data_IF_495250254077
#
_entry.id   IF_495250254077
#
_cell.length_a   1.000
_cell.length_b   1.000
_cell.length_c   1.000
_cell.angle_alpha   90.00
_cell.angle_beta   90.00
_cell.angle_gamma   90.00
#
_symmetry.space_group_name_H-M   'P 1'
#
loop_
_entity.id
_entity.type
_entity.pdbx_description
1 polymer ?
#
# COMPACT_ATOMS: atom_id res chain seq x y z
N UNK A 1 20.93 20.50 7.31
CA UNK A 1 20.04 20.11 8.38
C UNK A 1 19.01 19.12 8.15
N UNK A 2 17.77 19.95 7.69
CA UNK A 2 17.08 19.21 7.08
C UNK A 2 16.71 17.90 6.49
N UNK A 3 18.08 17.94 5.26
CA UNK A 3 18.35 16.69 4.99
C UNK A 3 18.72 15.78 5.80
N UNK A 4 19.41 15.59 7.10
CA UNK A 4 19.45 14.71 7.86
C UNK A 4 18.81 14.08 8.39
N UNK A 5 17.93 14.97 9.08
CA UNK A 5 16.36 14.85 9.91
C UNK A 5 15.41 13.56 8.71
N UNK A 6 15.10 14.30 7.43
CA UNK A 6 14.74 13.53 6.99
C UNK A 6 15.26 12.03 6.87
N UNK A 7 16.69 11.73 6.31
CA UNK A 7 17.08 10.47 6.24
C UNK A 7 17.10 9.73 7.55
N UNK A 8 17.22 10.48 8.36
CA UNK A 8 17.42 9.66 9.56
C UNK A 8 15.44 9.34 10.27
N UNK A 9 14.63 10.28 9.68
CA UNK A 9 13.48 9.49 9.46
C UNK A 9 13.31 7.89 9.04
N UNK A 10 13.14 8.47 7.83
CA UNK A 10 13.65 7.37 6.82
C UNK A 10 14.39 5.99 6.78
N UNK A 11 15.35 6.10 7.31
CA UNK A 11 15.84 4.84 7.98
C UNK A 11 15.07 4.28 9.44
N UNK A 12 14.07 4.80 10.15
CA UNK A 12 13.67 4.71 11.47
C UNK A 12 12.28 4.25 10.49
N UNK A 13 11.49 4.50 9.54
CA UNK A 13 10.78 3.92 8.94
C UNK A 13 11.25 2.50 8.32
N UNK A 14 12.05 2.20 7.20
CA UNK A 14 12.53 1.19 6.80
C UNK A 14 12.37 -0.12 7.72
N UNK A 15 13.27 0.22 8.98
CA UNK A 15 13.81 -0.27 10.64
C UNK A 15 12.80 -0.98 10.92
N UNK A 16 11.44 -0.27 10.91
CA UNK A 16 9.62 -0.80 11.63
C UNK A 16 9.63 -1.46 10.54
N UNK A 17 9.28 -1.11 9.40
CA UNK A 17 8.96 -2.39 8.39
C UNK A 17 9.42 -3.43 8.26
N UNK A 18 10.94 -4.16 8.15
CA UNK A 18 11.44 -4.95 8.40
C UNK A 18 10.90 -5.86 9.32
N UNK A 19 10.44 -5.31 10.76
CA UNK A 19 10.41 -5.43 11.91
C UNK A 19 8.80 -6.15 11.84
N UNK A 20 7.92 -5.22 11.46
CA UNK A 20 6.91 -5.95 11.16
C UNK A 20 6.71 -6.78 10.02
N UNK A 21 7.24 -6.99 8.92
CA UNK A 21 6.92 -8.20 8.21
C UNK A 21 8.09 -9.55 8.91
N UNK A 22 8.97 -9.21 9.42
CA UNK A 22 9.49 -10.42 9.89
C UNK A 22 8.83 -10.99 11.04
N UNK A 23 7.99 -10.04 11.88
CA UNK A 23 7.50 -10.34 13.09
C UNK A 23 6.01 -11.24 12.39
N UNK A 24 5.13 -10.83 11.59
CA UNK A 24 4.03 -11.46 10.59
C UNK A 24 4.65 -12.77 10.18
N UNK A 25 5.76 -13.12 9.32
CA UNK A 25 6.25 -14.17 8.86
C UNK A 25 6.26 -15.41 9.92
N UNK A 26 6.99 -15.05 11.01
CA UNK A 26 7.18 -15.78 12.34
C UNK A 26 5.77 -16.02 13.25
N UNK A 27 4.89 -15.06 13.05
CA UNK A 27 3.21 -15.30 13.32
C UNK A 27 2.96 -17.19 12.51
N UNK A 28 3.10 -16.87 11.25
CA UNK A 28 2.74 -17.74 10.58
C UNK A 28 4.06 -18.87 9.99
N UNK A 29 4.23 -19.20 11.07
CA UNK A 29 5.83 -19.89 11.16
C UNK A 29 6.22 -20.13 9.61
N UNK A 30 6.72 -18.92 8.88
CA UNK A 30 7.47 -19.15 7.78
C UNK A 30 8.73 -19.68 7.67
N UNK A 31 9.42 -20.47 7.35
CA UNK A 31 10.18 -20.49 7.09
C UNK A 31 11.23 -20.48 6.03
N UNK A 32 12.56 -20.79 5.99
CA UNK A 32 13.61 -20.83 4.62
C UNK A 32 14.35 -18.99 4.46
N UNK A 33 13.88 -18.89 5.72
CA UNK A 33 14.40 -17.20 6.21
C UNK A 33 14.83 -16.77 7.34
N UNK A 34 15.71 -16.24 7.94
CA UNK A 34 16.09 -16.17 9.38
C UNK A 34 15.43 -14.87 9.66
N UNK A 35 14.43 -14.77 9.95
CA UNK A 35 13.21 -13.18 10.53
C UNK A 35 13.69 -12.94 11.71
N UNK A 36 14.48 -13.62 12.66
CA UNK A 36 14.75 -13.44 13.65
C UNK A 36 15.92 -12.52 14.06
N UNK A 37 17.33 -13.22 13.11
CA UNK A 37 18.35 -12.20 12.65
C UNK A 37 18.11 -10.81 12.01
N UNK A 38 16.94 -10.64 10.99
CA UNK A 38 16.63 -9.40 10.40
C UNK A 38 15.57 -8.78 11.45
N UNK A 39 15.04 -9.26 12.00
CA UNK A 39 14.79 -8.50 13.06
C UNK A 39 15.66 -7.68 14.23
N UNK A 40 16.58 -8.36 14.21
CA UNK A 40 17.91 -8.38 15.83
C UNK A 40 18.66 -6.92 14.98
N UNK A 41 18.86 -7.24 13.68
CA UNK A 41 19.57 -6.35 12.90
C UNK A 41 18.73 -5.10 12.46
N UNK A 42 17.46 -4.98 12.01
CA UNK A 42 16.45 -3.64 12.24
C UNK A 42 16.55 -3.07 13.08
N UNK A 43 17.00 -3.90 15.06
CA UNK A 43 16.38 -3.33 15.73
C UNK A 43 17.95 -2.72 16.58
N UNK A 44 18.72 -3.01 16.01
CA UNK A 44 20.46 -3.13 16.06
C UNK A 44 20.58 -0.93 16.60
N UNK A 45 21.54 -0.69 17.47
CA UNK A 45 21.48 0.51 17.75
C UNK A 45 21.94 1.65 16.91
N UNK A 46 21.80 2.31 16.22
CA UNK A 46 22.06 3.70 15.92
C UNK A 46 22.70 4.58 16.40
N UNK A 47 24.23 5.18 15.66
CA UNK A 47 24.82 6.02 16.34
C UNK A 47 24.02 7.03 16.70
N UNK A 48 24.04 7.71 18.11
CA UNK A 48 23.29 9.00 18.23
C UNK A 48 23.19 10.20 17.63
N UNK A 49 24.26 10.43 17.19
CA UNK A 49 24.36 11.77 16.33
C UNK A 49 25.33 11.06 15.13
N UNK A 50 24.38 10.56 14.40
CA UNK A 50 25.01 9.78 12.70
C UNK A 50 25.37 10.92 11.73
N UNK A 51 26.24 10.95 11.16
CA UNK A 51 26.30 11.95 10.05
C UNK A 51 25.91 11.58 9.04
N UNK A 52 25.69 12.89 7.65
CA UNK A 52 24.92 12.30 6.87
C UNK A 52 25.37 11.26 5.73
N UNK A 53 26.73 10.92 5.67
CA UNK A 53 27.09 9.46 5.04
C UNK A 53 26.97 8.87 5.53
N UNK A 54 26.64 8.40 6.84
CA UNK A 54 26.55 7.30 7.88
C UNK A 54 24.98 6.94 7.39
N UNK A 55 24.17 8.09 7.55
CA UNK A 55 22.95 7.83 7.32
C UNK A 55 21.99 7.27 6.01
N UNK A 56 23.06 7.90 4.95
CA UNK A 56 22.89 7.04 3.61
C UNK A 56 23.54 5.78 3.32
N UNK A 57 24.26 5.40 4.19
CA UNK A 57 24.85 4.03 4.18
C UNK A 57 23.80 3.31 5.09
N UNK A 58 23.30 3.57 5.80
CA UNK A 58 22.40 2.87 6.87
C UNK A 58 20.77 2.64 5.80
N UNK A 59 20.60 3.95 5.11
CA UNK A 59 19.63 3.65 3.90
C UNK A 59 19.73 2.58 3.04
N UNK A 60 20.95 2.60 2.24
CA UNK A 60 21.50 1.48 1.33
C UNK A 60 20.88 -0.05 2.37
N UNK A 61 21.72 0.15 3.34
CA UNK A 61 21.94 -1.68 3.92
C UNK A 61 20.12 -1.52 4.11
N UNK A 62 19.68 -1.18 5.29
CA UNK A 62 18.29 -1.46 5.41
C UNK A 62 17.62 -1.63 4.42
N UNK A 63 17.02 -0.66 3.12
CA UNK A 63 16.67 -0.70 1.97
C UNK A 63 17.01 -2.12 1.32
N UNK A 64 18.37 -2.55 1.39
CA UNK A 64 18.88 -3.80 0.70
C UNK A 64 18.41 -5.40 1.54
N UNK A 65 18.09 -4.76 3.12
CA UNK A 65 17.63 -5.73 3.70
C UNK A 65 15.72 -6.00 3.56
N UNK A 66 15.11 -4.64 3.69
CA UNK A 66 13.93 -4.84 3.46
C UNK A 66 13.85 -5.85 1.86
N UNK A 67 14.58 -5.18 0.69
CA UNK A 67 14.31 -6.06 -0.15
C UNK A 67 14.22 -7.36 -0.22
N UNK A 68 15.68 -7.79 0.54
CA UNK A 68 15.48 -9.78 0.65
C UNK A 68 14.45 -10.24 1.53
N UNK A 69 14.16 -9.26 2.68
CA UNK A 69 13.10 -9.99 3.48
C UNK A 69 11.83 -9.90 2.61
N UNK A 70 11.07 -9.19 1.76
CA UNK A 70 10.19 -9.13 1.09
C UNK A 70 10.27 -10.22 -0.07
N UNK A 71 11.47 -10.23 -0.63
CA UNK A 71 11.73 -11.31 -1.29
C UNK A 71 11.63 -12.84 -0.72
N UNK A 72 12.25 -12.85 0.60
CA UNK A 72 12.04 -14.22 0.92
C UNK A 72 10.43 -14.48 1.68
N UNK A 73 10.00 -13.23 2.60
CA UNK A 73 8.29 -13.66 2.60
C UNK A 73 7.47 -14.44 1.42
N UNK A 74 7.83 -13.84 0.26
CA UNK A 74 7.29 -13.97 -1.23
C UNK A 74 7.07 -15.67 -1.29
N UNK A 75 8.62 -16.10 -1.50
CA UNK A 75 8.76 -17.09 -1.45
C UNK A 75 8.10 -18.65 0.21
N UNK A 76 8.13 -17.48 0.46
CA UNK A 76 7.92 -18.79 1.77
C UNK A 76 6.25 -19.30 2.00
N UNK A 77 5.29 -17.41 1.32
CA UNK A 77 3.99 -17.76 1.39
C UNK A 77 3.67 -19.07 0.18
N UNK A 78 4.52 -19.14 -1.09
CA UNK A 78 4.27 -19.69 -1.71
C UNK A 78 4.41 -21.09 -1.72
N UNK A 79 5.24 -21.41 -0.43
CA UNK A 79 5.38 -22.36 0.15
C UNK A 79 3.94 -23.20 0.87
N UNK A 80 3.36 -21.98 1.66
CA UNK A 80 2.52 -22.23 2.50
C UNK A 80 0.78 -22.61 1.82
N UNK A 81 0.93 -21.46 0.50
CA UNK A 81 -0.35 -21.40 -0.02
C UNK A 81 -0.20 -23.16 -1.16
N UNK A 82 1.08 -23.57 -1.58
CA UNK A 82 0.76 -24.74 -2.30
C UNK A 82 0.43 -25.90 -1.36
N UNK A 83 0.36 -26.18 -0.10
CA UNK A 83 -0.26 -27.07 0.57
C UNK A 83 -1.74 -27.06 0.47
N UNK A 84 -1.86 -28.77 -0.11
CA UNK A 84 -3.51 -28.60 -0.66
C UNK A 84 -4.32 -28.85 0.14
N UNK A 85 -4.85 -27.51 0.69
CA UNK A 85 -6.34 -27.53 0.93
C UNK A 85 -7.27 -27.80 -0.03
N UNK A 86 -7.62 -29.00 -0.26
CA UNK A 86 -8.35 -29.36 -1.70
C UNK A 86 -9.70 -29.09 -1.18
N UNK A 87 -10.41 -28.18 -2.48
CA UNK A 87 -11.83 -27.96 -2.67
C UNK A 87 -11.41 -27.58 -4.06
N UNK A 88 -11.95 -28.59 -4.78
CA UNK A 88 -12.26 -28.74 -6.36
C UNK A 88 -13.60 -28.01 -6.73
N UNK A 89 -13.34 -26.78 -7.23
CA UNK A 89 -14.46 -26.01 -7.48
C UNK A 89 -14.87 -25.59 -8.80
N UNK A 90 -15.34 -26.44 -10.33
CA UNK A 90 -14.60 -25.80 -11.88
C UNK A 90 -16.69 -25.16 -11.65
N UNK A 91 -16.19 -23.75 -12.03
CA UNK A 91 -17.01 -22.86 -12.46
C UNK A 91 -16.86 -22.18 -14.03
N UNK A 92 -17.71 -22.92 -15.39
CA UNK A 92 -17.68 -22.19 -16.30
C UNK A 92 -18.07 -20.61 -16.50
N UNK A 93 -17.30 -20.32 -17.36
CA UNK A 93 -17.01 -18.75 -17.93
C UNK A 93 -17.67 -18.84 -19.59
N UNK A 94 -18.97 -18.58 -19.67
CA UNK A 94 -19.35 -18.35 -20.94
C UNK A 94 -18.76 -16.27 -21.21
N UNK A 95 -18.61 -16.03 -22.53
CA UNK A 95 -18.26 -14.64 -22.31
C UNK A 95 -19.89 -14.04 -23.27
N UNK A 96 -20.07 -12.71 -22.64
CA UNK A 96 -20.66 -11.93 -23.54
C UNK A 96 -20.28 -10.54 -23.63
N UNK A 97 -19.49 -9.99 -24.72
CA UNK A 97 -19.28 -8.69 -24.82
C UNK A 97 -20.43 -8.48 -25.70
N UNK A 98 -20.69 -6.45 -25.47
CA UNK A 98 -20.71 -5.77 -26.43
C UNK A 98 -20.89 -4.05 -25.43
N UNK A 99 -20.52 -3.47 -25.73
CA UNK A 99 -20.65 -2.25 -25.21
C UNK A 99 -21.41 -1.36 -26.27
N UNK A 100 -21.92 -0.10 -25.29
CA UNK A 100 -22.70 1.12 -26.41
C UNK A 100 -22.18 2.23 -25.24
N UNK A 101 -21.35 3.30 -25.99
CA UNK A 101 -21.56 4.77 -25.40
C UNK A 101 -22.43 5.34 -25.80
N UNK A 102 -22.50 6.13 -24.81
CA UNK A 102 -23.28 7.48 -25.28
C UNK A 102 -23.53 8.60 -23.88
N UNK A 103 -22.70 9.72 -24.20
CA UNK A 103 -22.81 10.74 -23.99
C UNK A 103 -24.26 11.82 -23.22
N UNK A 104 -23.69 12.40 -22.22
CA UNK A 104 -24.54 13.53 -21.13
C UNK A 104 -23.65 13.72 -20.19
N UNK A 105 -23.37 14.95 -20.12
CA UNK A 105 -23.38 16.46 -19.30
C UNK A 105 -24.02 15.96 -18.00
N UNK A 106 -22.93 16.58 -16.92
CA UNK A 106 -22.89 16.96 -15.57
C UNK A 106 -24.48 17.99 -15.34
N UNK A 107 -25.07 17.47 -13.88
CA UNK A 107 -25.57 18.28 -12.74
C UNK A 107 -25.16 18.55 -11.71
N UNK A 108 -24.68 19.96 -11.27
CA UNK A 108 -24.47 20.53 -10.02
C UNK A 108 -24.59 19.72 -8.91
N UNK A 109 -23.71 20.41 -7.99
CA UNK A 109 -23.19 19.58 -6.48
C UNK A 109 -24.44 19.60 -5.41
N UNK A 110 -23.85 19.32 -3.89
CA UNK A 110 -24.18 18.79 -3.10
C UNK A 110 -25.32 17.17 -2.80
N UNK A 111 -25.03 16.86 -1.82
CA UNK A 111 -24.51 16.80 -0.50
C UNK A 111 -23.26 16.14 -0.13
N UNK A 112 -22.75 16.70 0.66
CA UNK A 112 -21.37 16.20 1.62
C UNK A 112 -22.25 15.14 2.51
N UNK A 113 -21.26 14.07 2.29
CA UNK A 113 -21.39 13.20 3.26
C UNK A 113 -19.50 12.95 4.50
N UNK A 114 -19.69 14.43 4.97
CA UNK A 114 -18.30 14.69 5.80
C UNK A 114 -18.79 13.23 6.82
N UNK A 115 -18.28 12.51 7.01
CA UNK A 115 -18.19 11.50 8.36
C UNK A 115 -17.12 12.51 9.11
N UNK A 116 -17.53 13.39 9.95
CA UNK A 116 -16.87 13.64 11.28
C UNK A 116 -16.00 13.14 12.24
N UNK A 117 -14.66 13.53 12.11
CA UNK A 117 -13.51 12.59 13.12
C UNK A 117 -12.77 14.49 12.93
N UNK A 118 -12.93 14.33 14.46
CA UNK A 118 -12.01 15.70 14.88
C UNK A 118 -10.36 16.11 14.99
N UNK A 119 -10.94 17.64 14.00
CA UNK A 119 -9.73 18.44 13.22
C UNK A 119 -8.70 18.59 14.46
N UNK A 120 -7.54 18.00 15.00
CA UNK A 120 -6.92 18.79 15.60
C UNK A 120 -5.51 20.06 15.09
N UNK A 121 -6.03 20.81 15.49
CA UNK A 121 -5.37 22.02 15.32
C UNK A 121 -4.05 21.99 15.01
N UNK A 122 -2.88 22.53 14.38
CA UNK A 122 -2.02 22.67 14.89
C UNK A 122 -1.62 24.16 13.53
N UNK A 123 -1.16 25.00 13.51
CA UNK A 123 -1.24 26.09 12.85
C UNK A 123 0.67 25.85 12.71
N UNK A 124 1.21 25.72 11.57
CA UNK A 124 2.33 27.08 10.76
C UNK A 124 2.80 26.25 8.71
N UNK A 125 3.26 27.81 8.51
CA UNK A 125 4.02 27.61 7.51
C UNK A 125 3.84 26.90 6.29
N UNK A 126 4.22 28.42 5.64
CA UNK A 126 4.27 28.60 4.22
C UNK A 126 5.42 27.76 3.31
N UNK A 127 5.38 26.56 3.22
CA UNK A 127 6.90 25.92 2.32
C UNK A 127 6.06 24.64 1.92
N UNK A 128 6.68 24.66 0.46
CA UNK A 128 6.32 23.43 -0.34
C UNK A 128 6.26 22.25 0.47
N UNK A 129 5.21 21.35 0.53
CA UNK A 129 4.43 20.07 1.49
C UNK A 129 5.71 19.39 1.14
N UNK A 130 5.76 18.76 2.07
CA UNK A 130 6.56 17.21 2.28
C UNK A 130 5.87 16.67 1.72
N UNK A 131 6.62 15.85 0.15
CA UNK A 131 6.15 14.64 -0.54
C UNK A 131 5.97 13.44 0.67
N UNK A 132 4.72 13.18 0.82
CA UNK A 132 4.44 12.14 2.03
C UNK A 132 5.50 10.60 1.77
N UNK A 133 6.58 10.37 2.28
CA UNK A 133 7.65 9.61 1.85
C UNK A 133 7.70 8.14 2.58
N UNK A 134 6.43 7.79 3.17
CA UNK A 134 6.05 6.58 3.84
C UNK A 134 6.44 5.22 2.73
N UNK A 135 6.96 4.70 3.28
CA UNK A 135 7.95 3.29 2.64
C UNK A 135 6.85 2.57 2.83
N UNK A 136 6.16 1.62 1.84
CA UNK A 136 5.34 0.84 2.05
C UNK A 136 5.48 -0.36 1.32
N UNK A 137 6.00 -1.55 2.12
CA UNK A 137 6.27 -2.76 1.12
C UNK A 137 5.01 -3.59 0.12
N UNK A 138 5.45 -4.22 -1.02
CA UNK A 138 4.61 -4.38 -1.53
C UNK A 138 3.46 -5.66 -0.81
N UNK A 139 4.58 -6.76 -0.07
CA UNK A 139 3.46 -7.57 0.73
C UNK A 139 2.44 -6.88 1.93
N UNK A 140 2.25 -5.62 1.73
CA UNK A 140 1.37 -5.26 2.53
C UNK A 140 0.45 -4.87 1.78
N UNK A 141 0.74 -4.53 0.77
CA UNK A 141 -0.30 -3.76 -0.29
C UNK A 141 -1.15 -4.89 -0.94
N UNK A 142 -0.29 -6.10 -1.06
CA UNK A 142 -1.37 -7.40 -1.52
C UNK A 142 -1.96 -8.20 -0.21
N UNK A 143 -1.27 -8.21 0.65
CA UNK A 143 -2.27 -8.32 1.88
C UNK A 143 -3.42 -7.79 2.06
N UNK A 144 -3.27 -5.89 1.72
CA UNK A 144 -4.34 -5.52 2.37
C UNK A 144 -5.73 -5.19 1.27
N UNK A 145 -5.30 -5.76 0.21
CA UNK A 145 -5.94 -5.09 -1.27
C UNK A 145 -5.85 -6.61 -2.16
N UNK A 146 -6.61 -7.56 -1.39
CA UNK A 146 -6.23 -9.08 -2.18
C UNK A 146 -7.27 -9.04 -3.81
N UNK A 147 -8.40 -7.86 -3.90
CA UNK A 147 -9.05 -7.97 -4.93
C UNK A 147 -8.38 -7.42 -6.35
N UNK A 148 -6.72 -6.52 -6.08
CA UNK A 148 -5.95 -6.53 -7.06
C UNK A 148 -5.51 -7.91 -7.64
N UNK A 149 -5.65 -8.94 -6.90
CA UNK A 149 -4.61 -10.10 -7.78
C UNK A 149 -5.54 -10.91 -8.91
N UNK A 150 -6.84 -10.25 -8.71
CA UNK A 150 -7.17 -10.82 -10.60
C UNK A 150 -6.72 -9.86 -11.48
N UNK A 151 -5.69 -8.42 -11.27
CA UNK A 151 -4.82 -8.35 -12.17
C UNK A 151 -3.88 -8.40 -12.48
N UNK A 152 -3.43 -9.60 -11.59
CA UNK A 152 -2.00 -10.32 -11.86
C UNK A 152 -1.88 -11.72 -11.75
N UNK A 153 -0.89 -11.76 -12.99
CA UNK A 153 -0.64 -13.16 -13.41
C UNK A 153 -0.46 -14.47 -12.45
N UNK A 154 0.30 -14.09 -11.49
CA UNK A 154 1.00 -14.47 -10.12
C UNK A 154 1.11 -13.71 -9.25
N UNK A 155 -0.17 -13.70 -7.99
CA UNK A 155 0.22 -12.72 -7.06
C UNK A 155 1.12 -12.98 -5.97
N UNK A 156 1.91 -14.10 -6.10
CA UNK A 156 2.52 -14.86 -5.64
C UNK A 156 4.17 -14.51 -5.84
N UNK A 157 4.39 -13.89 -7.21
CA UNK A 157 5.32 -13.61 -7.29
C UNK A 157 5.58 -11.89 -7.96
N UNK A 158 4.74 -10.97 -7.59
CA UNK A 158 4.75 -10.11 -8.06
C UNK A 158 5.83 -9.02 -7.90
N UNK A 159 6.18 -7.99 -8.76
CA UNK A 159 7.11 -7.27 -8.27
C UNK A 159 6.05 -5.85 -8.64
N UNK A 160 7.14 -5.02 -8.44
CA UNK A 160 6.49 -3.47 -8.11
C UNK A 160 6.40 -3.04 -9.99
N UNK A 161 6.45 -3.62 -10.87
CA UNK A 161 6.47 -3.36 -12.00
C UNK A 161 5.65 -3.90 -12.73
N UNK A 162 5.03 -5.60 -12.37
CA UNK A 162 3.70 -5.94 -12.48
C UNK A 162 2.75 -5.58 -11.63
N UNK A 163 2.61 -5.12 -10.24
CA UNK A 163 1.92 -4.45 -9.60
C UNK A 163 1.12 -3.09 -9.97
N UNK A 164 2.42 -2.22 -10.66
CA UNK A 164 1.83 -0.96 -11.47
C UNK A 164 0.98 -1.32 -12.62
N UNK A 165 1.71 -2.22 -13.12
CA UNK A 165 0.49 -2.47 -14.51
C UNK A 165 -0.56 -3.43 -13.97
N UNK A 166 -0.75 -4.00 -12.76
CA UNK A 166 -1.87 -4.03 -12.11
C UNK A 166 -2.64 -3.10 -12.24
N UNK A 167 -2.09 -1.96 -11.15
CA UNK A 167 -2.75 -1.06 -10.58
C UNK A 167 -3.26 -0.15 -11.96
N UNK A 168 -3.01 0.09 -12.92
CA UNK A 168 -3.00 0.62 -14.00
C UNK A 168 -4.28 -0.06 -15.27
N UNK A 169 -4.33 -1.13 -15.08
CA UNK A 169 -5.41 -2.10 -15.77
C UNK A 169 -6.35 -2.05 -14.99
N UNK A 170 -6.64 -2.04 -13.43
CA UNK A 170 -7.75 -1.70 -12.75
C UNK A 170 -8.00 -0.39 -12.73
N UNK A 171 -7.19 0.33 -12.60
CA UNK A 171 -8.11 1.98 -12.55
C UNK A 171 -8.62 2.81 -14.54
N UNK A 172 -8.45 1.90 -15.25
CA UNK A 172 -9.19 2.13 -16.16
C UNK A 172 -10.83 1.02 -16.09
N UNK A 173 -10.57 -0.08 -15.54
CA UNK A 173 -11.87 -1.39 -15.57
C UNK A 173 -12.75 -0.39 -14.25
N UNK A 174 -11.88 0.69 -13.45
CA UNK A 174 -12.81 1.70 -12.33
C UNK A 174 -13.26 2.74 -13.06
N UNK A 175 -13.06 3.09 -14.51
CA UNK A 175 -13.38 4.22 -15.23
C UNK A 175 -12.49 5.70 -14.97
N UNK A 176 -11.47 5.47 -13.75
CA UNK A 176 -10.61 6.41 -13.86
C UNK A 176 -9.86 6.46 -15.33
N UNK A 177 -10.08 8.17 -15.78
CA UNK A 177 -9.18 8.83 -16.73
C UNK A 177 -7.74 8.41 -16.86
N UNK A 178 -7.15 8.32 -18.01
CA UNK A 178 -5.82 8.64 -18.26
C UNK A 178 -5.08 9.85 -17.41
N UNK A 179 -6.18 10.75 -18.03
CA UNK A 179 -5.81 12.15 -17.13
C UNK A 179 -5.24 12.16 -15.55
N UNK A 180 -6.32 11.47 -14.92
CA UNK A 180 -6.54 11.53 -13.69
C UNK A 180 -5.07 10.54 -13.17
N UNK A 181 -5.04 9.33 -13.79
CA UNK A 181 -4.02 8.54 -13.54
C UNK A 181 -2.58 9.40 -13.49
N UNK A 182 -2.45 9.88 -15.19
CA UNK A 182 -1.28 10.70 -14.82
C UNK A 182 -0.69 11.70 -13.78
N UNK A 183 -2.05 12.36 -13.46
CA UNK A 183 -1.85 13.37 -12.52
C UNK A 183 -1.64 12.37 -10.99
N UNK A 184 -1.88 11.56 -10.93
CA UNK A 184 -1.73 10.67 -9.56
C UNK A 184 -0.21 10.03 -9.73
N UNK A 185 0.45 9.61 -10.65
CA UNK A 185 1.96 9.53 -10.96
C UNK A 185 2.87 10.51 -10.75
N UNK A 186 2.06 11.62 -11.49
CA UNK A 186 3.05 13.10 -11.17
C UNK A 186 2.63 13.28 -9.68
N UNK A 187 1.68 13.23 -8.86
CA UNK A 187 1.97 14.02 -7.82
C UNK A 187 2.29 13.19 -6.58
N UNK A 188 1.90 11.59 -6.38
CA UNK A 188 2.41 10.60 -5.64
C UNK A 188 3.61 9.89 -6.30
N UNK A 189 4.13 9.98 -7.17
CA UNK A 189 5.21 8.68 -8.03
C UNK A 189 4.92 7.47 -8.44
N UNK A 190 5.40 6.79 -8.95
CA UNK A 190 5.06 5.63 -10.05
C UNK A 190 3.99 4.62 -8.40
N UNK A 191 4.90 3.86 -7.62
CA UNK A 191 4.44 3.02 -6.92
C UNK A 191 3.58 3.49 -5.58
N UNK A 192 3.17 4.64 -5.09
CA UNK A 192 2.63 4.85 -4.31
C UNK A 192 1.17 5.65 -4.87
N UNK A 193 1.33 5.98 -6.52
CA UNK A 193 -0.12 5.93 -7.29
C UNK A 193 -0.88 4.44 -7.36
N UNK A 194 0.34 3.45 -7.81
CA UNK A 194 -0.41 2.22 -7.74
C UNK A 194 -0.79 2.22 -6.49
N UNK A 195 -0.47 2.16 -5.51
CA UNK A 195 -1.37 1.50 -4.02
C UNK A 195 -2.10 2.27 -4.22
N UNK A 196 -2.31 3.98 -4.37
CA UNK A 196 -3.69 4.36 -3.82
C UNK A 196 -4.79 3.88 -4.79
N UNK A 197 -4.56 3.67 -6.40
CA UNK A 197 -5.41 2.97 -7.25
C UNK A 197 -5.88 1.86 -6.76
N UNK A 198 -5.06 0.76 -6.03
CA UNK A 198 -5.45 -0.86 -5.12
C UNK A 198 -6.11 0.04 -4.03
N UNK A 199 -5.73 0.59 -3.53
CA UNK A 199 -6.80 1.41 -2.21
C UNK A 199 -7.94 2.17 -2.31
N UNK A 200 -8.17 2.28 -3.79
CA UNK A 200 -9.51 3.05 -4.52
C UNK A 200 -10.29 1.24 -4.78
N UNK A 201 -9.79 0.73 -5.67
CA UNK A 201 -9.84 -0.53 -5.77
C UNK A 201 -11.26 -1.05 -4.53
N UNK A 202 -10.27 -1.28 -3.42
CA UNK A 202 -11.22 -1.89 -2.43
C UNK A 202 -12.35 -1.75 -1.82
N UNK A 203 -12.06 -0.37 -1.97
CA UNK A 203 -13.05 0.80 -1.48
C UNK A 203 -13.92 0.90 -2.48
N UNK A 204 -13.89 0.76 -3.31
CA UNK A 204 -15.05 0.62 -4.84
C UNK A 204 -15.79 -0.37 -4.28
N UNK A 205 -14.88 -1.63 -4.48
CA UNK A 205 -15.84 -2.75 -4.34
C UNK A 205 -16.46 -3.17 -3.03
N UNK A 206 -16.10 -2.31 -2.01
CA UNK A 206 -16.81 -2.17 -0.72
C UNK A 206 -18.01 -1.49 -0.64
N UNK A 207 -18.29 -0.45 -1.41
CA UNK A 207 -19.23 0.41 -1.88
C UNK A 207 -19.61 1.60 -0.89
N UNK A 208 -18.05 1.85 -0.53
CA UNK A 208 -17.49 3.17 -0.13
C UNK A 208 -17.48 4.18 -0.93
N UNK A 209 -16.68 3.94 -2.42
CA UNK A 209 -16.14 5.21 -3.00
C UNK A 209 -17.24 5.16 -4.60
N UNK A 210 -18.53 6.21 -4.83
CA UNK A 210 -18.94 6.05 -5.62
C UNK A 210 -18.61 6.02 -7.10
N UNK A 211 -16.92 7.03 -6.38
CA UNK A 211 -16.56 7.34 -7.95
C UNK A 211 -14.82 7.66 -7.61
N UNK A 212 -14.36 6.25 -8.59
CA UNK A 212 -13.19 6.34 -8.11
C UNK A 212 -11.98 7.04 -8.56
N UNK A 213 -12.47 7.99 -9.70
CA UNK A 213 -11.59 9.44 -10.46
C UNK A 213 -11.73 10.69 -9.49
N UNK A 214 -13.10 10.49 -8.92
CA UNK A 214 -12.99 11.66 -8.18
C UNK A 214 -12.13 10.88 -6.95
N UNK A 215 -12.68 10.37 -6.09
CA UNK A 215 -11.66 9.76 -4.95
C UNK A 215 -10.32 10.34 -5.26
N UNK A 216 -9.70 8.94 -5.85
CA UNK A 216 -8.23 9.70 -6.72
C UNK A 216 -7.65 11.14 -6.55
N UNK A 217 -8.81 11.89 -7.12
CA UNK A 217 -8.07 13.06 -7.08
C UNK A 217 -8.06 13.89 -5.70
N UNK A 218 -8.84 13.44 -4.76
CA UNK A 218 -8.78 13.82 -3.52
C UNK A 218 -7.80 13.56 -2.75
N UNK A 219 -6.89 11.95 -3.33
CA UNK A 219 -6.15 11.79 -2.75
C UNK A 219 -5.12 12.62 -2.94
N UNK A 220 -4.55 12.74 -4.37
CA UNK A 220 -3.80 13.55 -4.92
C UNK A 220 -3.59 15.18 -4.33
N UNK A 221 -4.92 15.45 -3.82
CA UNK A 221 -4.90 17.15 -3.19
C UNK A 221 -4.68 16.68 -1.82
N UNK A 222 -4.90 15.75 -0.97
CA UNK A 222 -4.51 15.53 0.30
C UNK A 222 -3.00 15.47 0.22
N UNK A 223 -2.29 14.79 -1.04
CA UNK A 223 -0.81 14.69 -1.51
C UNK A 223 -0.22 15.75 -1.12
N UNK A 224 -0.87 16.85 -1.61
CA UNK A 224 -0.22 17.96 -2.13
C UNK A 224 -0.50 18.80 -0.82
N UNK A 225 -1.35 18.37 0.33
CA UNK A 225 -0.99 19.08 1.59
C UNK A 225 -0.29 18.80 2.88
N UNK A 226 0.27 17.20 2.35
CA UNK A 226 0.77 16.47 3.21
C UNK A 226 0.38 15.92 4.13
N UNK A 227 -1.24 15.84 4.07
CA UNK A 227 -2.21 14.94 4.70
C UNK A 227 -2.33 13.71 3.94
N UNK A 228 -1.94 13.13 3.23
CA UNK A 228 -2.42 11.55 2.57
C UNK A 228 -1.32 10.70 2.84
N UNK A 229 -2.27 10.16 3.82
CA UNK A 229 -1.61 8.29 4.64
C UNK A 229 -1.95 7.15 4.23
N UNK A 230 -1.46 6.87 3.09
CA UNK A 230 -1.78 5.13 2.57
C UNK A 230 -1.62 4.23 3.70
N UNK A 231 -0.16 4.20 4.36
CA UNK A 231 -0.10 3.15 5.42
C UNK A 231 -1.24 2.76 6.70
N UNK A 232 -2.02 3.87 6.97
CA UNK A 232 -3.25 3.79 7.95
C UNK A 232 -4.04 3.00 6.77
N UNK A 233 -4.57 4.09 6.08
CA UNK A 233 -5.52 2.93 5.34
C UNK A 233 -5.40 1.76 4.80
N UNK A 234 -4.02 1.40 4.65
CA UNK A 234 -3.60 -0.19 4.40
C UNK A 234 -3.83 -1.01 5.22
N UNK A 235 -3.61 -0.64 6.38
CA UNK A 235 -3.67 -1.59 7.48
C UNK A 235 -5.39 -1.35 7.74
N UNK A 236 -5.76 -0.48 8.07
CA UNK A 236 -7.69 -0.26 7.61
C UNK A 236 -8.06 -1.18 7.19
N UNK A 237 -7.82 -1.58 5.78
CA UNK A 237 -7.95 -2.46 4.81
C UNK A 237 -7.31 -4.09 5.27
N UNK A 238 -6.49 -4.23 5.52
CA UNK A 238 -6.11 -5.82 5.89
C UNK A 238 -6.70 -6.30 7.09
N UNK A 239 -7.13 -5.26 8.03
CA UNK A 239 -8.02 -5.65 9.25
C UNK A 239 -9.65 -6.60 8.90
N UNK A 240 -9.75 -5.77 7.78
CA UNK A 240 -11.40 -6.10 7.02
C UNK A 240 -11.32 -7.73 6.63
N UNK A 241 -10.14 -8.33 6.10
CA UNK A 241 -10.02 -9.48 5.85
C UNK A 241 -9.57 -10.41 6.67
N UNK A 242 -8.83 -9.72 7.74
CA UNK A 242 -8.06 -10.56 8.95
C UNK A 242 -9.30 -10.58 10.33
N UNK A 243 -10.54 -11.24 10.86
CA UNK A 243 -11.56 -10.62 11.06
C UNK A 243 -11.15 -11.95 12.69
N UNK A 244 -9.75 -12.12 12.53
CA UNK A 244 -9.27 -13.02 14.00
C UNK A 244 -9.27 -12.39 15.23
N UNK A 245 -9.13 -10.87 15.20
CA UNK A 245 -8.67 -10.35 16.22
C UNK A 245 -9.62 -9.61 17.01
N UNK A 246 -11.05 -9.50 16.19
CA UNK A 246 -12.13 -8.90 16.87
C UNK A 246 -12.60 -9.48 17.89
N UNK A 247 -12.54 -10.98 18.23
CA UNK A 247 -13.19 -11.85 19.17
C UNK A 247 -12.13 -11.90 20.45
N UNK A 248 -10.90 -11.74 20.36
CA UNK A 248 -10.35 -11.88 21.29
C UNK A 248 -10.07 -10.59 22.55
N UNK A 249 -10.00 -9.45 21.87
CA UNK A 249 -10.69 -8.44 22.99
C UNK A 249 -11.68 -7.87 23.67
N UNK A 250 -13.19 -9.18 23.51
CA UNK A 250 -14.23 -8.60 23.44
C UNK A 250 -14.57 -9.85 25.01
N UNK A 251 -13.56 -11.15 24.93
CA UNK A 251 -13.62 -11.78 26.00
C UNK A 251 -13.03 -11.74 27.27
#
# INVERSE_FOLDING_TARGET
QAQRRHLRRKVGEIRREIRTVCADALERDFEGYDWEAAIERASGRLPRTPSLVELMALEIEFGSLLAAVDKAWTVARKADESEPTGSEGRAHKEPTTDPKAATATYPAWREEVVADRPRSDDLHGDTAPPINEEVIPLSLVLEAVPEIHHHLDDPGAADWEEFVEAAYKAALLLGINLTAWREARETLGRNRAAIAVATVLARWRSGEVKSAGGYLRAMCERERTGDLHLLPSLFGLKERHNPRRRDRERS
#
